data_IF_386991385692
#
_entry.id   IF_386991385692
#
_cell.length_a   1.000
_cell.length_b   1.000
_cell.length_c   1.000
_cell.angle_alpha   90.00
_cell.angle_beta   90.00
_cell.angle_gamma   90.00
#
_symmetry.space_group_name_H-M   'P 1'
#
loop_
_entity.id
_entity.type
_entity.pdbx_description
1 polymer ?
#
# COMPACT_ATOMS: atom_id res chain seq x y z
N UNK A 1 -5.15 5.59 40.00
CA UNK A 1 -5.55 4.56 38.70
C UNK A 1 -6.73 5.35 38.01
N UNK A 2 -6.02 6.55 36.85
CA UNK A 2 -7.62 6.57 36.06
C UNK A 2 -7.53 6.40 35.08
N UNK A 3 -8.69 5.52 34.56
CA UNK A 3 -9.76 4.89 33.37
C UNK A 3 -9.30 5.84 32.22
N UNK A 4 -8.41 5.22 31.45
CA UNK A 4 -7.93 5.80 30.27
C UNK A 4 -8.99 5.35 29.52
N UNK A 5 -10.32 5.81 29.25
CA UNK A 5 -11.28 5.32 28.75
C UNK A 5 -10.95 5.14 27.50
N UNK A 6 -12.34 4.11 26.72
CA UNK A 6 -12.52 4.18 25.12
C UNK A 6 -12.63 5.11 24.72
N UNK A 7 -13.63 5.88 25.25
CA UNK A 7 -14.25 7.93 24.58
C UNK A 7 -12.80 8.39 24.09
N UNK A 8 -11.59 8.21 25.15
CA UNK A 8 -10.47 9.00 24.30
C UNK A 8 -9.57 8.56 23.52
N UNK A 9 -9.38 7.09 23.28
CA UNK A 9 -9.19 6.33 22.05
C UNK A 9 -9.98 6.78 21.23
N UNK A 10 -11.69 6.99 20.94
CA UNK A 10 -12.18 7.41 19.67
C UNK A 10 -11.47 8.49 19.53
N UNK A 11 -11.69 9.34 20.34
CA UNK A 11 -11.17 10.77 19.67
C UNK A 11 -9.90 10.96 19.32
N UNK A 12 -9.36 10.24 19.72
CA UNK A 12 -7.61 10.55 19.20
C UNK A 12 -7.89 10.10 17.43
N UNK A 13 -7.96 8.90 17.33
CA UNK A 13 -8.52 8.36 16.17
C UNK A 13 -9.41 9.35 14.67
N UNK A 14 -10.64 9.73 15.42
CA UNK A 14 -11.37 10.96 15.23
C UNK A 14 -10.60 11.91 14.21
N UNK A 15 -9.58 12.67 15.53
CA UNK A 15 -8.46 13.40 15.15
C UNK A 15 -7.51 13.71 14.13
N UNK A 16 -6.67 11.78 14.24
CA UNK A 16 -6.71 11.41 13.07
C UNK A 16 -6.64 11.56 11.77
N UNK A 17 -8.37 10.74 11.74
CA UNK A 17 -8.95 10.84 10.41
C UNK A 17 -9.12 12.25 9.84
N UNK A 18 -9.36 13.03 10.58
CA UNK A 18 -9.86 15.05 9.82
C UNK A 18 -8.46 15.49 9.58
N UNK A 19 -7.25 15.12 10.02
CA UNK A 19 -6.21 15.31 9.07
C UNK A 19 -6.00 14.62 8.20
N UNK A 20 -6.54 13.76 7.58
CA UNK A 20 -6.59 12.72 6.32
C UNK A 20 -7.53 13.40 5.75
N UNK A 21 -7.43 13.67 4.61
CA UNK A 21 -8.35 14.06 3.28
C UNK A 21 -9.42 12.60 2.92
N UNK A 22 -10.14 11.99 3.97
CA UNK A 22 -11.21 10.93 3.85
C UNK A 22 -11.93 11.20 1.95
N UNK A 23 -12.28 12.22 1.89
CA UNK A 23 -12.92 12.27 0.89
C UNK A 23 -12.71 11.59 -0.04
N UNK A 24 -10.96 11.50 -0.45
CA UNK A 24 -10.43 10.33 -1.46
C UNK A 24 -10.71 9.11 -1.36
N UNK A 25 -10.39 8.50 -0.62
CA UNK A 25 -10.89 6.91 0.05
C UNK A 25 -12.40 6.64 -0.46
N UNK A 26 -13.29 8.04 0.12
CA UNK A 26 -14.66 7.53 0.24
C UNK A 26 -14.87 7.79 -1.17
N UNK A 27 -14.83 8.65 -2.10
CA UNK A 27 -14.46 8.62 -3.37
C UNK A 27 -14.43 7.70 -4.26
N UNK A 28 -13.07 7.40 -3.98
CA UNK A 28 -12.50 5.90 -4.59
C UNK A 28 -13.38 4.78 -4.08
N UNK A 29 -13.58 4.41 -2.61
CA UNK A 29 -14.76 3.49 -2.50
C UNK A 29 -15.72 3.68 -3.41
N UNK A 30 -16.68 4.60 -3.74
CA UNK A 30 -18.36 4.37 -4.00
C UNK A 30 -17.93 5.01 -5.63
N UNK A 31 -16.76 4.75 -6.19
CA UNK A 31 -16.74 5.23 -7.43
C UNK A 31 -16.57 3.23 -7.93
N UNK A 32 -17.57 2.54 -8.69
CA UNK A 32 -17.32 1.23 -8.93
C UNK A 32 -16.24 1.00 -10.36
N UNK A 33 -15.46 -0.01 -10.20
CA UNK A 33 -14.58 0.11 -10.79
C UNK A 33 -15.06 -0.78 -12.72
N UNK A 34 -14.23 -0.31 -13.36
CA UNK A 34 -14.57 -0.74 -15.01
C UNK A 34 -13.19 -1.20 -15.30
N UNK A 35 -13.95 -2.75 -15.72
CA UNK A 35 -12.34 -4.01 -16.26
C UNK A 35 -13.04 -4.14 -17.29
N UNK A 36 -12.27 -4.24 -18.82
CA UNK A 36 -12.16 -4.85 -19.69
C UNK A 36 -11.37 -5.88 -19.81
N UNK A 37 -12.23 -7.06 -20.32
CA UNK A 37 -11.80 -8.52 -20.32
C UNK A 37 -11.82 -8.76 -21.97
N UNK A 38 -10.64 -9.25 -22.35
CA UNK A 38 -10.19 -9.15 -23.99
C UNK A 38 -9.70 -11.32 -23.57
N UNK A 39 -10.77 -11.87 -24.56
CA UNK A 39 -10.65 -13.29 -24.85
C UNK A 39 -10.36 -13.62 -25.97
N UNK A 40 -10.28 -14.84 -26.08
CA UNK A 40 -10.21 -15.35 -27.20
C UNK A 40 -11.07 -15.76 -28.48
N UNK A 41 -12.23 -15.69 -27.27
CA UNK A 41 -13.85 -15.33 -28.11
C UNK A 41 -14.77 -14.19 -26.79
N UNK A 42 -15.36 -13.32 -27.51
CA UNK A 42 -16.66 -12.85 -26.79
C UNK A 42 -17.24 -13.38 -25.29
N UNK A 43 -17.86 -14.88 -25.58
CA UNK A 43 -18.33 -15.59 -24.70
C UNK A 43 -16.49 -16.34 -23.84
N UNK A 44 -15.48 -16.42 -24.17
CA UNK A 44 -14.59 -16.79 -23.61
C UNK A 44 -14.27 -15.39 -22.64
N UNK A 45 -13.90 -14.27 -22.95
CA UNK A 45 -13.85 -13.10 -22.10
C UNK A 45 -15.09 -13.09 -21.48
N UNK A 46 -16.11 -13.41 -21.65
CA UNK A 46 -17.65 -13.31 -20.55
C UNK A 46 -17.46 -14.27 -19.75
N UNK A 47 -17.45 -15.58 -19.58
CA UNK A 47 -17.01 -16.29 -18.65
C UNK A 47 -15.93 -16.13 -17.92
N UNK A 48 -14.82 -15.68 -18.28
CA UNK A 48 -13.38 -15.21 -18.00
C UNK A 48 -14.14 -13.60 -16.53
N UNK A 49 -14.61 -13.21 -17.37
CA UNK A 49 -14.74 -11.92 -16.50
C UNK A 49 -16.06 -12.10 -15.08
N UNK A 50 -17.15 -13.17 -15.46
CA UNK A 50 -17.70 -13.86 -14.41
C UNK A 50 -16.75 -14.21 -13.34
N UNK A 51 -16.00 -15.36 -13.51
CA UNK A 51 -14.86 -15.93 -12.86
C UNK A 51 -14.40 -15.05 -11.66
N UNK A 52 -13.53 -14.01 -12.60
CA UNK A 52 -13.29 -12.78 -11.80
C UNK A 52 -13.90 -11.90 -11.02
N UNK A 53 -15.07 -11.56 -11.21
CA UNK A 53 -16.08 -10.43 -10.71
C UNK A 53 -16.60 -11.07 -9.81
N UNK A 54 -17.31 -12.16 -10.13
CA UNK A 54 -18.34 -12.64 -9.84
C UNK A 54 -19.72 -12.50 -10.35
N UNK A 55 -20.83 -13.22 -10.66
CA UNK A 55 -22.36 -12.78 -10.91
C UNK A 55 -22.74 -11.67 -10.74
N UNK A 56 -22.49 -10.67 -9.72
CA UNK A 56 -23.16 -9.46 -9.34
C UNK A 56 -22.26 -8.72 -9.25
N UNK A 57 -20.99 -9.05 -9.49
CA UNK A 57 -19.73 -8.25 -10.62
C UNK A 57 -20.11 -7.66 -12.02
N UNK A 58 -21.08 -8.38 -12.92
CA UNK A 58 -20.79 -8.64 -14.30
C UNK A 58 -20.89 -6.78 -14.83
N UNK A 59 -21.33 -6.05 -14.13
CA UNK A 59 -21.84 -4.09 -14.53
C UNK A 59 -20.68 -3.67 -14.32
N UNK A 60 -19.31 -4.56 -13.88
CA UNK A 60 -17.93 -3.60 -13.79
C UNK A 60 -17.21 -3.73 -15.09
N UNK A 61 -17.78 -5.10 -15.91
CA UNK A 61 -16.66 -5.72 -16.79
C UNK A 61 -17.70 -5.49 -18.17
N UNK A 62 -16.44 -5.28 -18.93
CA UNK A 62 -17.05 -5.01 -21.02
C UNK A 62 -16.50 -6.54 -21.24
N UNK A 63 -16.84 -6.85 -22.25
CA UNK A 63 -16.27 -8.23 -22.64
C UNK A 63 -15.84 -7.70 -24.22
N UNK A 64 -14.38 -8.44 -24.93
CA UNK A 64 -13.92 -8.46 -26.42
C UNK A 64 -13.37 -9.62 -26.28
N UNK A 65 -13.67 -9.91 -28.03
CA UNK A 65 -12.92 -10.75 -28.68
C UNK A 65 -11.77 -10.13 -29.11
N UNK A 66 -10.73 -11.73 -29.53
CA UNK A 66 -9.57 -11.13 -29.50
C UNK A 66 -8.63 -10.15 -30.23
N UNK A 67 -9.88 -10.26 -31.73
CA UNK A 67 -9.88 -10.14 -33.13
C UNK A 67 -10.80 -8.55 -32.76
N UNK A 68 -11.65 -8.05 -32.03
CA UNK A 68 -12.75 -7.10 -31.98
C UNK A 68 -11.95 -5.97 -31.88
N UNK A 69 -13.02 -5.07 -32.28
CA UNK A 69 -12.81 -3.88 -32.30
C UNK A 69 -12.65 -3.17 -30.84
N UNK A 70 -11.82 -2.21 -30.57
CA UNK A 70 -11.46 -1.61 -29.40
C UNK A 70 -11.84 -0.41 -28.59
N UNK A 71 -12.93 -0.18 -29.29
CA UNK A 71 -13.80 1.59 -29.49
C UNK A 71 -14.70 1.58 -28.34
N UNK A 72 -14.96 2.99 -28.18
CA UNK A 72 -16.10 3.36 -27.31
C UNK A 72 -15.65 2.67 -25.83
N UNK A 73 -14.50 2.13 -25.16
CA UNK A 73 -13.94 1.87 -23.84
C UNK A 73 -14.48 2.62 -22.69
N UNK A 74 -14.78 3.83 -23.02
CA UNK A 74 -14.70 4.44 -21.83
C UNK A 74 -13.48 4.67 -20.97
N UNK A 75 -13.84 5.11 -19.55
CA UNK A 75 -12.85 5.13 -18.59
C UNK A 75 -12.75 3.78 -18.10
N UNK A 76 -11.37 3.02 -18.04
CA UNK A 76 -11.23 1.95 -17.87
C UNK A 76 -10.03 1.96 -16.29
N UNK A 77 -10.11 1.14 -15.11
CA UNK A 77 -9.55 0.77 -14.08
C UNK A 77 -8.81 -0.25 -14.35
N UNK A 78 -8.79 -1.02 -15.22
CA UNK A 78 -7.98 -2.37 -15.84
C UNK A 78 -8.14 -3.01 -16.88
N UNK A 79 -7.82 -3.70 -17.97
CA UNK A 79 -7.50 -4.20 -18.89
C UNK A 79 -7.16 -5.58 -18.64
N UNK A 80 -8.08 -7.08 -18.94
CA UNK A 80 -7.55 -8.40 -18.21
C UNK A 80 -7.26 -8.47 -19.93
N UNK A 81 -5.78 -9.70 -20.32
CA UNK A 81 -6.21 -10.10 -21.79
C UNK A 81 -5.77 -11.62 -21.56
N UNK A 82 -6.58 -12.17 -21.95
CA UNK A 82 -6.69 -14.04 -22.47
C UNK A 82 -6.29 -14.10 -23.55
N UNK A 83 -5.42 -14.36 -24.05
CA UNK A 83 -4.70 -14.72 -25.40
C UNK A 83 -3.70 -15.63 -25.51
N UNK A 84 -4.35 -17.17 -25.49
CA UNK A 84 -3.43 -18.37 -25.68
C UNK A 84 -2.94 -18.59 -26.95
N UNK A 85 -3.47 -18.23 -27.89
CA UNK A 85 -3.11 -18.16 -29.33
C UNK A 85 -2.30 -16.75 -29.79
N UNK A 86 -1.91 -16.17 -28.30
CA UNK A 86 -0.92 -14.83 -28.97
C UNK A 86 -0.96 -14.48 -30.37
N UNK A 87 -2.72 -13.86 -30.36
CA UNK A 87 -3.38 -13.02 -31.65
C UNK A 87 -2.73 -11.94 -31.78
N UNK A 88 -1.98 -11.01 -30.46
CA UNK A 88 -1.55 -9.75 -31.01
C UNK A 88 -2.48 -9.06 -29.38
N UNK A 89 -3.78 -9.68 -29.46
CA UNK A 89 -4.67 -8.61 -28.63
C UNK A 89 -4.06 -7.69 -27.28
N UNK A 90 -2.92 -8.25 -26.60
CA UNK A 90 -2.44 -7.68 -25.30
C UNK A 90 -1.38 -6.12 -26.27
N UNK A 91 -1.30 -5.89 -27.06
CA UNK A 91 -0.61 -5.19 -28.10
C UNK A 91 -1.81 -4.09 -28.44
N UNK A 92 -2.59 -4.95 -29.07
CA UNK A 92 -4.40 -3.97 -29.43
C UNK A 92 -4.47 -3.36 -28.22
N UNK A 93 -5.02 -4.06 -27.21
CA UNK A 93 -5.21 -3.34 -25.70
C UNK A 93 -4.26 -2.27 -25.30
N UNK A 94 -2.73 -2.59 -25.35
CA UNK A 94 -1.94 -1.43 -24.81
C UNK A 94 -2.46 -0.23 -25.98
N UNK A 95 -2.40 -0.44 -27.39
CA UNK A 95 -2.33 0.70 -28.54
C UNK A 95 -3.75 1.65 -27.79
N UNK A 96 -5.14 0.55 -27.32
CA UNK A 96 -6.53 1.52 -27.26
C UNK A 96 -6.29 2.47 -25.85
N UNK A 97 -5.48 2.00 -25.08
CA UNK A 97 -5.34 2.49 -23.56
C UNK A 97 -3.99 3.46 -23.23
N UNK A 98 -3.40 3.32 -24.57
CA UNK A 98 -2.10 4.45 -24.46
C UNK A 98 -2.17 5.61 -23.80
N UNK A 99 -3.52 6.60 -24.28
CA UNK A 99 -3.49 7.97 -23.93
C UNK A 99 -4.32 8.18 -22.64
N UNK A 100 -4.50 7.34 -21.64
CA UNK A 100 -5.31 7.06 -20.85
C UNK A 100 -5.25 7.67 -19.82
N UNK A 101 -5.37 9.07 -19.26
CA UNK A 101 -5.38 9.09 -17.99
C UNK A 101 -5.74 8.92 -16.56
N UNK A 102 -5.84 8.68 -15.67
CA UNK A 102 -4.54 7.59 -15.42
C UNK A 102 -4.43 6.55 -15.98
N UNK A 103 -2.87 5.91 -16.31
CA UNK A 103 -2.62 4.35 -17.10
C UNK A 103 -3.49 3.24 -16.68
N UNK A 104 -4.16 2.66 -17.66
CA UNK A 104 -4.89 1.86 -17.58
C UNK A 104 -4.16 0.47 -17.10
N UNK A 105 -3.76 -0.27 -16.14
CA UNK A 105 -3.15 -1.04 -15.96
C UNK A 105 -3.38 -2.57 -16.60
N UNK A 106 -2.62 -3.04 -17.67
CA UNK A 106 -3.03 -4.12 -18.22
C UNK A 106 -2.30 -5.33 -17.65
N UNK A 107 -3.01 -6.54 -17.56
CA UNK A 107 -3.23 -8.03 -16.74
C UNK A 107 -3.12 -8.95 -17.43
N UNK A 108 -2.47 -9.91 -18.14
CA UNK A 108 -1.95 -11.06 -18.77
C UNK A 108 -3.02 -11.97 -17.84
N UNK A 109 -4.12 -13.07 -18.41
CA UNK A 109 -4.09 -13.93 -17.64
C UNK A 109 -3.51 -15.08 -18.17
N UNK A 110 -2.85 -15.76 -16.96
CA UNK A 110 -2.14 -17.02 -17.33
C UNK A 110 -2.39 -18.74 -17.05
N UNK A 111 -3.59 -18.26 -16.58
CA UNK A 111 -4.75 -19.83 -16.28
C UNK A 111 -4.78 -20.36 -17.49
N UNK A 112 -5.33 -21.59 -17.12
CA UNK A 112 -6.02 -22.33 -18.68
C UNK A 112 -7.15 -22.59 -18.87
N UNK A 113 -8.16 -21.88 -18.44
CA UNK A 113 -9.25 -20.93 -18.28
C UNK A 113 -10.13 -20.34 -17.36
N UNK A 114 -11.47 -19.96 -17.41
CA UNK A 114 -11.79 -19.46 -16.34
C UNK A 114 -11.87 -20.58 -15.04
N UNK A 115 -12.41 -21.83 -15.03
CA UNK A 115 -12.46 -22.26 -13.93
C UNK A 115 -11.10 -22.46 -13.42
N UNK A 116 -9.75 -22.02 -13.83
CA UNK A 116 -8.42 -22.27 -12.51
C UNK A 116 -8.99 -21.27 -11.53
N UNK A 117 -9.63 -21.99 -10.71
CA UNK A 117 -10.02 -20.80 -8.98
C UNK A 117 -8.38 -20.33 -8.88
N UNK A 118 -7.28 -20.77 -8.99
CA UNK A 118 -5.78 -19.65 -8.63
C UNK A 118 -5.73 -19.13 -9.67
N UNK A 119 -5.42 -19.08 -10.59
CA UNK A 119 -5.09 -18.05 -11.47
C UNK A 119 -6.05 -17.20 -11.62
N UNK A 120 -7.49 -16.87 -10.84
CA UNK A 120 -7.99 -16.26 -11.15
C UNK A 120 -7.90 -15.51 -9.75
N UNK A 121 -7.79 -16.16 -8.61
CA UNK A 121 -7.60 -15.39 -7.09
C UNK A 121 -6.12 -14.54 -7.52
N UNK A 122 -5.29 -14.79 -8.04
CA UNK A 122 -3.79 -14.73 -8.68
C UNK A 122 -3.83 -13.39 -9.40
N UNK A 123 -5.31 -13.67 -10.62
CA UNK A 123 -5.24 -12.42 -11.05
C UNK A 123 -5.87 -11.33 -10.90
N UNK A 124 -6.92 -11.37 -9.19
CA UNK A 124 -7.23 -10.35 -8.49
C UNK A 124 -6.54 -9.54 -7.58
N UNK A 125 -5.63 -10.30 -7.28
CA UNK A 125 -4.30 -9.51 -6.70
C UNK A 125 -3.51 -8.84 -7.39
N UNK A 126 -2.88 -9.41 -8.68
CA UNK A 126 -2.39 -8.40 -9.77
C UNK A 126 -2.84 -7.74 -10.31
N UNK A 127 -4.24 -7.37 -10.56
CA UNK A 127 -5.26 -5.63 -10.57
C UNK A 127 -5.09 -5.21 -9.60
N UNK A 128 -5.26 -5.82 -8.30
CA UNK A 128 -5.19 -4.56 -7.29
C UNK A 128 -3.69 -3.94 -6.90
N UNK A 129 -2.65 -5.15 -7.08
CA UNK A 129 -1.03 -4.35 -7.04
C UNK A 129 -0.84 -3.13 -7.77
N UNK A 130 -1.39 -3.26 -8.97
CA UNK A 130 -1.42 -2.31 -10.18
C UNK A 130 -2.61 -0.97 -10.04
N UNK A 131 -3.49 -1.25 -8.89
CA UNK A 131 -4.27 0.32 -8.88
C UNK A 131 -4.14 -0.05 -7.44
N UNK A 132 -2.87 0.52 -6.31
CA UNK A 132 -2.97 0.61 -5.25
C UNK A 132 -4.61 1.89 -4.79
N UNK A 133 -4.86 2.62 -5.40
CA UNK A 133 -5.60 4.34 -5.16
C UNK A 133 -7.23 3.50 -5.42
N UNK A 134 -7.57 2.14 -5.99
CA UNK A 134 -8.82 1.88 -6.22
C UNK A 134 -9.00 0.53 -5.49
N UNK A 135 -7.99 0.02 -5.06
CA UNK A 135 -8.36 -1.09 -4.03
C UNK A 135 -9.52 -1.05 -3.48
N UNK A 136 -10.05 0.22 -2.62
CA UNK A 136 -11.17 0.09 -1.86
C UNK A 136 -12.35 0.22 -2.66
N UNK A 137 -12.46 1.05 -4.09
CA UNK A 137 -13.48 0.35 -5.39
C UNK A 137 -13.30 -1.00 -5.38
N UNK A 138 -12.64 -1.64 -5.74
CA UNK A 138 -12.83 -2.94 -5.95
C UNK A 138 -13.30 -3.48 -4.95
N UNK A 139 -13.18 -3.99 -3.78
CA UNK A 139 -13.00 -4.40 -2.82
C UNK A 139 -14.75 -4.12 -2.40
N UNK A 140 -15.30 -2.86 -2.55
CA UNK A 140 -16.65 -2.34 -1.92
C UNK A 140 -17.26 -2.90 -2.99
N UNK A 141 -17.43 -2.65 -4.34
CA UNK A 141 -18.22 -2.95 -5.60
C UNK A 141 -18.62 -4.38 -5.92
N UNK A 142 -17.66 -5.18 -5.27
CA UNK A 142 -16.99 -6.44 -6.08
C UNK A 142 -16.94 -7.44 -4.98
N UNK A 143 -17.81 -8.45 -4.38
CA UNK A 143 -17.58 -9.19 -3.27
C UNK A 143 -16.25 -10.48 -3.40
N UNK A 144 -16.10 -10.91 -4.78
CA UNK A 144 -15.19 -11.36 -5.10
C UNK A 144 -13.79 -10.80 -5.67
N UNK A 145 -13.56 -10.12 -4.81
CA UNK A 145 -12.46 -8.93 -4.85
C UNK A 145 -12.18 -8.64 -3.16
N UNK A 146 -12.90 -8.23 -2.72
CA UNK A 146 -12.95 -7.94 -0.65
C UNK A 146 -12.26 -8.94 -0.17
N UNK A 147 -11.27 -10.24 0.10
CA UNK A 147 -11.14 -10.67 0.61
C UNK A 147 -9.06 -10.08 -0.08
N UNK A 148 -9.35 -9.81 -1.47
CA UNK A 148 -7.82 -9.87 -1.57
C UNK A 148 -7.81 -8.21 -1.97
N UNK A 149 -8.80 -7.32 -2.03
CA UNK A 149 -8.25 -5.84 -1.52
C UNK A 149 -8.22 -5.79 -0.29
N UNK A 150 -8.41 -7.13 0.87
CA UNK A 150 -8.50 -6.32 2.54
C UNK A 150 -6.93 -6.73 3.02
N UNK A 151 -6.81 -7.82 2.16
CA UNK A 151 -5.36 -8.54 2.60
C UNK A 151 -3.96 -7.68 1.75
N UNK A 152 -4.46 -6.89 0.76
CA UNK A 152 -3.45 -6.25 0.06
C UNK A 152 -3.42 -4.62 1.04
N UNK A 153 -4.64 -3.88 1.76
CA UNK A 153 -4.33 -2.77 2.33
C UNK A 153 -3.43 -3.57 3.97
N UNK A 154 -4.06 -4.43 3.83
CA UNK A 154 -3.15 -4.48 5.06
C UNK A 154 -1.61 -4.92 4.94
N UNK A 155 -1.44 -5.40 4.19
CA UNK A 155 -0.23 -6.17 3.65
C UNK A 155 0.77 -4.48 2.94
N UNK A 156 -0.21 -3.49 2.76
CA UNK A 156 0.86 -2.44 2.39
C UNK A 156 1.05 -1.85 3.91
N UNK A 157 -0.11 -1.72 4.79
CA UNK A 157 0.04 -0.74 6.05
C UNK A 157 1.42 -1.60 6.91
N UNK A 158 1.51 -2.98 7.03
CA UNK A 158 2.24 -3.78 7.56
C UNK A 158 3.46 -3.10 7.58
N UNK A 159 3.91 -3.07 5.99
CA UNK A 159 5.07 -2.68 5.25
C UNK A 159 5.44 -1.47 5.83
N UNK A 160 4.21 -0.52 5.45
CA UNK A 160 4.63 0.98 6.11
C UNK A 160 5.13 0.63 7.33
N UNK A 161 4.42 0.24 8.20
CA UNK A 161 4.76 0.03 9.83
C UNK A 161 6.19 -0.01 10.33
N UNK A 162 6.01 -1.18 9.52
CA UNK A 162 7.59 -2.06 9.82
C UNK A 162 9.30 -0.89 9.49
N UNK A 163 8.62 -0.37 7.55
CA UNK A 163 9.65 0.69 7.67
C UNK A 163 9.64 1.66 8.82
N UNK A 164 8.88 2.37 9.19
CA UNK A 164 8.35 3.27 10.01
C UNK A 164 8.88 2.84 11.12
N UNK A 165 9.35 1.58 11.45
CA UNK A 165 9.77 1.42 12.53
C UNK A 165 11.52 1.20 12.66
N UNK A 166 12.30 1.03 11.18
CA UNK A 166 13.58 1.40 11.26
C UNK A 166 13.75 2.81 11.26
N UNK A 167 12.88 4.01 10.69
CA UNK A 167 13.60 5.02 10.57
C UNK A 167 13.30 5.84 11.47
N UNK A 168 12.81 5.51 12.51
CA UNK A 168 12.65 6.30 14.22
C UNK A 168 13.97 5.34 14.88
N UNK A 169 14.58 4.06 14.59
CA UNK A 169 15.45 3.73 15.08
C UNK A 169 17.17 4.65 14.91
N UNK A 170 16.78 5.46 14.00
CA UNK A 170 17.97 6.49 13.76
C UNK A 170 18.23 7.40 14.52
N UNK A 171 18.95 7.75 15.43
CA UNK A 171 19.08 9.02 16.48
C UNK A 171 20.03 10.44 15.73
N UNK A 172 20.41 9.41 14.77
CA UNK A 172 21.66 10.22 14.12
C UNK A 172 21.52 11.10 12.78
N UNK A 173 20.31 11.41 12.47
CA UNK A 173 20.26 11.98 11.33
C UNK A 173 19.39 13.40 10.85
N UNK A 174 19.05 13.63 12.26
CA UNK A 174 17.87 15.17 12.25
C UNK A 174 18.07 15.55 13.29
N UNK A 175 19.22 16.24 13.87
CA UNK A 175 19.85 17.00 15.39
C UNK A 175 18.96 18.85 15.20
N UNK A 176 18.04 18.83 14.98
CA UNK A 176 16.95 19.84 14.74
C UNK A 176 15.54 19.55 15.93
N UNK A 177 14.96 18.95 16.01
CA UNK A 177 14.07 18.07 16.74
C UNK A 177 14.51 17.50 17.82
N UNK A 178 14.98 18.35 19.08
CA UNK A 178 15.57 17.69 20.04
C UNK A 178 14.36 17.38 20.96
N UNK A 179 14.54 16.28 22.07
CA UNK A 179 14.09 16.07 23.43
C UNK A 179 12.70 15.61 23.65
N UNK A 180 11.97 15.72 22.88
CA UNK A 180 10.62 15.65 23.24
C UNK A 180 9.19 15.58 22.16
N UNK A 181 10.12 15.20 20.76
CA UNK A 181 9.10 15.02 19.67
C UNK A 181 9.45 14.03 18.92
N UNK A 182 10.68 12.96 19.02
CA UNK A 182 11.04 11.84 18.28
C UNK A 182 9.28 10.70 18.76
N UNK A 183 9.64 10.74 20.18
CA UNK A 183 8.89 9.61 20.47
C UNK A 183 7.41 9.69 20.80
N UNK A 184 6.87 11.24 20.00
CA UNK A 184 5.45 12.16 19.84
C UNK A 184 5.13 12.22 18.63
N UNK A 185 6.47 11.76 17.54
CA UNK A 185 5.81 11.80 15.65
C UNK A 185 5.47 10.29 15.59
N UNK A 186 6.27 9.44 16.17
CA UNK A 186 6.68 8.07 16.21
C UNK A 186 5.17 7.71 16.48
N UNK A 187 4.35 7.89 17.27
CA UNK A 187 3.15 8.22 17.88
C UNK A 187 2.02 7.79 16.73
N UNK A 188 2.55 9.43 16.34
CA UNK A 188 1.02 9.88 15.49
C UNK A 188 1.31 9.01 14.17
N UNK A 189 1.96 9.04 13.56
CA UNK A 189 2.44 8.57 12.29
C UNK A 189 1.68 7.25 11.72
N UNK A 190 2.48 6.24 13.21
CA UNK A 190 1.67 4.58 13.11
C UNK A 190 0.16 4.58 13.46
N UNK A 191 -0.32 5.17 14.30
CA UNK A 191 -1.76 5.49 14.55
C UNK A 191 -2.44 5.81 13.43
N UNK A 192 -1.91 6.72 12.30
CA UNK A 192 -2.43 7.30 11.02
C UNK A 192 -2.55 6.48 10.20
N UNK A 193 -1.42 5.44 10.05
CA UNK A 193 -1.90 4.43 9.17
C UNK A 193 -2.37 3.15 10.11
N UNK A 194 -2.72 3.03 10.96
CA UNK A 194 -3.24 1.80 11.22
C UNK A 194 -5.04 2.29 11.21
N UNK A 195 -5.26 3.57 11.87
CA UNK A 195 -6.90 4.05 11.58
C UNK A 195 -7.12 4.65 10.54
N UNK A 196 -6.32 4.42 9.21
CA UNK A 196 -7.05 4.43 7.70
C UNK A 196 -6.89 3.32 7.37
N UNK A 197 -6.25 2.34 7.22
CA UNK A 197 -5.70 0.85 7.37
C UNK A 197 -7.81 0.70 7.59
N UNK A 198 -7.92 0.73 8.96
CA UNK A 198 -9.61 0.03 9.68
C UNK A 198 -10.42 0.79 9.03
N UNK A 199 -10.38 2.03 8.31
CA UNK A 199 -11.50 2.85 7.58
C UNK A 199 -11.03 2.70 5.85
N UNK A 200 -9.99 1.75 5.23
CA UNK A 200 -10.24 1.23 4.14
C UNK A 200 -10.89 0.10 4.48
N UNK A 201 -10.80 -1.19 5.45
CA UNK A 201 -11.41 -2.08 5.42
C UNK A 201 -12.63 -1.80 5.68
N UNK A 202 -13.07 -0.49 6.07
CA UNK A 202 -14.33 -0.77 6.18
C UNK A 202 -15.27 -0.40 5.09
N UNK A 203 -14.26 -0.07 4.32
CA UNK A 203 -15.00 1.05 2.93
C UNK A 203 -15.18 -0.33 2.22
N UNK A 204 -14.59 -1.42 2.19
CA UNK A 204 -14.34 -2.48 1.05
C UNK A 204 -15.43 -3.19 1.65
N UNK A 205 -15.81 -3.58 2.76
CA UNK A 205 -17.08 -4.23 3.37
C UNK A 205 -18.37 -3.27 3.40
N UNK A 206 -18.26 -2.17 2.73
CA UNK A 206 -20.01 -1.74 2.34
C UNK A 206 -19.95 -0.89 3.54
N UNK A 207 -19.35 -0.89 4.82
CA UNK A 207 -19.82 0.42 5.91
C UNK A 207 -19.56 1.39 5.57
N UNK A 208 -20.86 2.69 6.03
CA UNK A 208 -21.20 3.57 5.87
C UNK A 208 -19.70 5.18 6.16
N UNK A 209 -19.56 5.24 5.14
CA UNK A 209 -18.10 6.12 5.02
C UNK A 209 -18.36 8.16 5.66
N UNK A 210 -19.91 8.10 5.85
CA UNK A 210 -19.89 9.46 6.53
C UNK A 210 -20.27 9.18 7.73
N UNK A 211 -20.47 8.02 8.56
CA UNK A 211 -20.37 7.82 9.93
C UNK A 211 -19.12 7.25 10.16
N UNK A 212 -17.90 7.78 10.38
CA UNK A 212 -16.43 7.68 10.86
C UNK A 212 -16.74 7.17 12.66
N UNK A 213 -17.33 7.66 13.16
CA UNK A 213 -17.97 7.43 14.76
C UNK A 213 -18.15 6.48 15.05
N UNK A 214 -19.18 6.14 14.07
CA UNK A 214 -19.57 4.47 14.46
C UNK A 214 -18.62 3.09 13.77
N UNK A 215 -17.92 3.40 12.59
CA UNK A 215 -16.64 3.13 12.13
C UNK A 215 -16.20 2.78 13.11
N UNK A 216 -15.40 3.60 13.95
CA UNK A 216 -14.28 3.38 15.13
C UNK A 216 -14.81 3.12 16.50
N UNK A 217 -16.10 3.13 16.74
CA UNK A 217 -16.83 2.25 17.69
C UNK A 217 -16.94 0.87 17.79
N UNK A 218 -16.97 0.46 16.10
CA UNK A 218 -17.38 -0.93 16.18
C UNK A 218 -16.28 -1.56 16.11
N UNK A 219 -15.08 -0.86 15.74
CA UNK A 219 -13.91 -1.44 15.47
C UNK A 219 -12.81 -1.47 16.68
N UNK A 220 -12.89 -0.60 17.57
CA UNK A 220 -12.23 -0.76 18.27
C UNK A 220 -11.81 -1.54 19.44
N UNK A 221 -13.34 -1.96 19.96
CA UNK A 221 -13.41 -3.16 20.83
C UNK A 221 -12.19 -4.72 20.01
N UNK A 222 -12.22 -4.40 18.80
CA UNK A 222 -12.07 -6.08 18.57
C UNK A 222 -10.31 -5.59 18.37
N UNK A 223 -10.15 -3.97 18.23
CA UNK A 223 -8.27 -3.96 17.55
C UNK A 223 -7.72 -3.14 18.96
N UNK A 224 -8.74 -3.41 20.07
CA UNK A 224 -8.09 -2.40 21.38
C UNK A 224 -6.94 -3.30 22.01
N UNK A 225 -7.18 -5.06 21.50
CA UNK A 225 -6.30 -5.80 21.70
C UNK A 225 -4.59 -5.66 21.43
N UNK A 226 -5.14 -4.61 20.13
CA UNK A 226 -3.59 -4.55 19.42
C UNK A 226 -2.99 -3.09 19.25
N UNK A 227 -3.68 -2.51 20.51
CA UNK A 227 -3.20 -1.21 20.98
C UNK A 227 -2.26 -2.04 22.29
N UNK A 228 -2.60 -2.90 23.09
CA UNK A 228 -1.95 -3.76 23.91
C UNK A 228 -0.39 -3.92 23.37
N UNK A 229 -0.75 -4.62 22.32
CA UNK A 229 1.09 -4.95 21.17
C UNK A 229 1.59 -3.81 21.31
N UNK A 230 1.41 -2.82 20.98
CA UNK A 230 2.56 -1.94 21.18
C UNK A 230 3.54 -1.06 22.53
N UNK A 231 2.53 -1.63 23.72
CA UNK A 231 3.03 -1.84 24.60
C UNK A 231 4.09 -3.22 25.49
N UNK A 232 4.01 -4.19 24.19
CA UNK A 232 4.38 -5.49 24.50
C UNK A 232 6.07 -5.13 23.19
N UNK A 233 5.90 -4.49 22.21
CA UNK A 233 6.56 -4.04 21.63
C UNK A 233 7.87 -3.22 22.02
N UNK A 234 7.48 -2.32 22.91
CA UNK A 234 8.05 -1.22 23.74
C UNK A 234 8.86 -2.55 24.49
N UNK A 235 7.90 -3.12 25.44
CA UNK A 235 9.02 -3.87 26.75
C UNK A 235 9.73 -4.91 25.82
N UNK A 236 9.33 -5.40 24.55
CA UNK A 236 10.44 -6.21 24.24
C UNK A 236 11.46 -6.10 23.74
N UNK A 237 11.74 -4.84 23.72
CA UNK A 237 13.22 -3.64 23.47
C UNK A 237 13.54 -3.42 24.48
N UNK A 238 13.13 -3.34 25.21
CA UNK A 238 14.03 -3.15 26.59
C UNK A 238 14.57 -3.84 27.24
N UNK A 239 13.83 -5.32 27.04
CA UNK A 239 14.73 -6.78 27.29
C UNK A 239 15.28 -7.35 26.49
N UNK A 240 15.56 -7.16 25.10
CA UNK A 240 16.59 -7.60 24.46
C UNK A 240 17.94 -6.85 24.50
N UNK A 241 19.58 -7.45 24.68
CA UNK A 241 20.45 -6.29 24.87
C UNK A 241 20.98 -6.46 23.99
N UNK A 242 21.49 -5.24 23.23
CA UNK A 242 21.88 -4.80 22.19
C UNK A 242 22.41 -5.76 20.75
N UNK A 243 22.67 -6.67 21.42
CA UNK A 243 23.11 -8.17 20.11
C UNK A 243 22.32 -8.46 19.32
N UNK A 244 20.86 -8.34 19.15
CA UNK A 244 20.14 -8.78 18.38
C UNK A 244 19.68 -7.57 17.06
N UNK A 245 20.21 -6.42 17.52
CA UNK A 245 19.57 -5.73 16.17
C UNK A 245 18.28 -5.42 16.33
N UNK A 246 17.68 -4.34 15.17
CA UNK A 246 16.51 -3.80 14.96
C UNK A 246 15.21 -4.98 14.32
N UNK A 247 15.70 -6.07 14.61
CA UNK A 247 15.22 -7.32 13.56
C UNK A 247 13.37 -7.37 14.63
N UNK A 248 13.52 -7.75 16.18
CA UNK A 248 12.79 -7.96 16.50
C UNK A 248 11.80 -6.90 16.81
N UNK A 249 11.81 -5.66 16.41
CA UNK A 249 10.68 -4.28 16.44
C UNK A 249 9.54 -4.54 15.03
N UNK A 250 10.92 -4.50 14.12
CA UNK A 250 10.26 -5.25 12.77
C UNK A 250 8.99 -5.74 12.69
N UNK A 251 9.77 -7.07 13.11
CA UNK A 251 9.13 -8.04 13.25
C UNK A 251 7.38 -7.72 14.38
N UNK A 252 7.25 -7.32 15.10
CA UNK A 252 6.60 -7.00 16.34
C UNK A 252 5.22 -6.12 15.58
N UNK A 253 5.85 -5.19 14.67
CA UNK A 253 5.42 -3.89 14.33
C UNK A 253 4.73 -4.62 13.12
N UNK A 254 5.48 -5.51 12.19
CA UNK A 254 4.66 -5.91 11.07
C UNK A 254 3.64 -7.30 11.33
N UNK A 255 3.98 -7.66 12.39
CA UNK A 255 2.71 -8.86 12.81
C UNK A 255 1.67 -8.27 13.53
N UNK A 256 1.90 -7.40 14.31
CA UNK A 256 0.85 -6.58 15.03
C UNK A 256 0.06 -6.04 14.08
N UNK A 257 0.49 -5.21 13.28
CA UNK A 257 -0.78 -4.61 12.10
C UNK A 257 -1.22 -5.79 11.23
N UNK A 258 -0.28 -6.76 11.08
CA UNK A 258 -1.27 -8.03 10.41
C UNK A 258 -2.36 -8.32 11.11
N UNK A 259 -2.09 -8.65 12.35
CA UNK A 259 -2.93 -9.54 12.93
C UNK A 259 -4.25 -8.61 13.68
N UNK A 260 -4.26 -7.11 13.66
CA UNK A 260 -5.10 -6.19 13.80
C UNK A 260 -5.87 -6.04 12.47
N UNK A 261 -5.18 -6.50 11.54
CA UNK A 261 -5.80 -5.95 10.27
C UNK A 261 -7.00 -7.18 9.97
N UNK A 262 -6.17 -8.22 10.52
CA UNK A 262 -7.20 -9.33 10.23
C UNK A 262 -8.44 -9.57 11.13
N UNK A 263 -8.04 -9.19 12.31
CA UNK A 263 -9.06 -8.99 13.30
C UNK A 263 -9.95 -8.30 12.87
N UNK A 264 -10.14 -7.20 12.50
CA UNK A 264 -10.83 -6.24 11.87
C UNK A 264 -12.00 -6.45 11.11
N UNK A 265 -10.86 -7.06 9.69
CA UNK A 265 -11.25 -8.13 8.30
C UNK A 265 -12.23 -8.56 8.46
N UNK A 266 -12.28 -9.86 10.53
CA UNK A 266 -13.03 -10.38 10.30
C UNK A 266 -14.05 -10.33 10.90
N UNK A 267 -13.91 -9.16 11.72
CA UNK A 267 -14.81 -8.34 12.43
C UNK A 267 -16.14 -8.08 10.94
N UNK A 268 -15.27 -7.24 10.16
CA UNK A 268 -16.54 -6.27 9.19
C UNK A 268 -17.14 -7.21 8.05
N UNK A 269 -16.63 -8.54 7.97
CA UNK A 269 -16.99 -9.92 7.09
C UNK A 269 -18.41 -10.53 7.62
N UNK A 270 -18.25 -10.68 9.04
CA UNK A 270 -19.01 -11.72 10.10
C UNK A 270 -19.81 -11.18 11.23
N UNK A 271 -19.46 -9.85 11.37
CA UNK A 271 -19.95 -9.31 12.70
C UNK A 271 -19.66 -10.00 14.36
N UNK A 272 -18.63 -10.76 13.76
CA UNK A 272 -18.21 -11.13 15.42
C UNK A 272 -16.60 -10.57 15.66
N UNK A 273 -16.47 -10.49 17.71
CA UNK A 273 -14.83 -10.71 17.40
C UNK A 273 -14.41 -12.03 17.27
N UNK A 274 -12.97 -11.69 17.02
CA UNK A 274 -12.12 -12.86 17.06
C UNK A 274 -11.84 -13.46 17.89
N UNK A 275 -11.75 -14.76 18.46
CA UNK A 275 -11.52 -15.42 19.61
C UNK A 275 -9.80 -15.51 19.92
N UNK A 276 -9.53 -15.77 21.26
CA UNK A 276 -8.12 -15.52 21.07
C UNK A 276 -7.21 -16.59 20.39
N UNK A 277 -8.16 -17.61 20.19
CA UNK A 277 -6.99 -18.39 19.40
C UNK A 277 -7.33 -18.27 17.70
N UNK A 278 -7.91 -17.47 17.63
CA UNK A 278 -7.94 -17.09 15.92
C UNK A 278 -6.82 -15.87 16.48
N UNK A 279 -7.10 -14.91 17.07
CA UNK A 279 -5.78 -13.63 17.25
C UNK A 279 -4.40 -14.61 17.22
N UNK A 280 -3.97 -15.83 18.02
CA UNK A 280 -2.68 -16.61 17.96
C UNK A 280 -2.75 -16.82 16.83
N UNK A 281 -3.76 -17.47 16.06
CA UNK A 281 -3.16 -17.80 14.48
C UNK A 281 -2.85 -16.77 13.36
N UNK A 282 -3.58 -15.48 13.85
CA UNK A 282 -3.70 -13.94 12.85
C UNK A 282 -2.08 -13.86 13.36
N UNK A 283 -1.70 -13.86 13.88
CA UNK A 283 -0.06 -13.22 14.80
C UNK A 283 0.95 -14.51 14.61
N UNK A 284 0.77 -15.92 14.39
CA UNK A 284 1.40 -17.22 14.08
C UNK A 284 1.47 -16.52 12.55
N UNK A 285 0.77 -16.75 11.17
CA UNK A 285 0.43 -16.58 10.07
C UNK A 285 1.24 -15.56 9.39
N UNK A 286 1.32 -14.28 10.35
CA UNK A 286 2.02 -13.07 10.02
C UNK A 286 3.56 -13.25 10.49
N UNK A 287 3.32 -13.71 11.49
CA UNK A 287 5.32 -14.28 11.53
C UNK A 287 5.96 -15.30 10.56
N UNK A 288 5.16 -16.02 10.00
CA UNK A 288 5.48 -16.83 8.59
C UNK A 288 5.55 -16.04 7.69
N UNK A 289 4.96 -15.34 7.77
CA UNK A 289 4.57 -14.68 6.16
C UNK A 289 5.68 -13.72 6.50
N UNK A 290 6.28 -13.21 7.55
CA UNK A 290 7.32 -12.12 7.60
C UNK A 290 8.93 -13.01 7.82
N UNK A 291 8.88 -14.06 7.66
CA UNK A 291 10.41 -15.05 7.19
C UNK A 291 10.11 -15.29 6.32
N UNK A 292 9.28 -15.41 5.34
CA UNK A 292 9.64 -15.41 3.99
C UNK A 292 10.00 -14.43 3.20
N UNK A 293 9.43 -13.00 3.99
CA UNK A 293 9.69 -11.78 3.33
C UNK A 293 11.13 -11.57 2.97
N UNK A 294 12.14 -11.98 3.44
CA UNK A 294 13.72 -11.22 3.87
C UNK A 294 13.75 -10.02 3.83
N UNK A 295 12.45 -9.24 4.65
CA UNK A 295 12.38 -7.80 4.76
C UNK A 295 13.74 -6.88 5.09
N UNK A 296 14.93 -7.61 5.47
CA UNK A 296 16.42 -6.90 5.34
C UNK A 296 16.60 -6.75 4.31
N UNK A 297 16.44 -7.24 3.19
CA UNK A 297 16.84 -7.30 1.63
C UNK A 297 16.27 -6.64 0.88
N UNK A 298 14.67 -6.57 1.24
CA UNK A 298 13.45 -5.52 0.28
C UNK A 298 14.33 -4.06 0.87
N UNK A 299 14.29 -3.86 2.70
CA UNK A 299 14.89 -2.46 2.87
C UNK A 299 16.08 -1.90 2.41
N UNK A 300 17.24 -2.79 2.02
CA UNK A 300 18.50 -2.34 1.31
C UNK A 300 17.44 -1.83 0.10
N UNK A 301 17.25 -2.17 -0.48
CA UNK A 301 16.40 -1.83 -1.91
C UNK A 301 16.25 -0.55 -2.11
N UNK A 302 15.17 -0.42 -0.94
CA UNK A 302 14.76 0.95 -0.81
C UNK A 302 15.70 1.78 -0.22
N UNK A 303 16.52 1.45 0.55
CA UNK A 303 17.73 2.81 0.89
C UNK A 303 18.35 3.00 0.07
N UNK A 304 18.98 2.06 -1.21
CA UNK A 304 19.26 2.16 -2.70
C UNK A 304 18.71 2.74 -3.43
N UNK A 305 17.12 3.09 -3.56
CA UNK A 305 16.71 3.68 -4.49
C UNK A 305 16.17 5.54 -3.91
N UNK A 306 16.19 5.47 -2.45
CA UNK A 306 16.28 6.62 -1.98
C UNK A 306 17.19 7.37 -1.82
N UNK A 307 18.74 7.02 -1.77
CA UNK A 307 19.68 7.58 -2.33
C UNK A 307 20.35 8.09 -3.75
N UNK A 308 19.34 6.89 -4.50
CA UNK A 308 19.39 7.46 -5.96
C UNK A 308 18.64 8.90 -6.17
N UNK A 309 17.33 8.76 -5.80
CA UNK A 309 16.04 9.94 -5.77
C UNK A 309 16.57 11.54 -5.03
N UNK A 310 17.60 10.82 -4.30
CA UNK A 310 18.36 11.93 -3.29
C UNK A 310 19.06 12.93 -4.10
N UNK A 311 19.74 11.70 -5.26
CA UNK A 311 21.07 12.25 -6.11
C UNK A 311 20.94 12.45 -7.34
N UNK A 312 19.77 12.01 -7.45
CA UNK A 312 18.80 13.38 -8.65
C UNK A 312 17.89 13.99 -8.41
N UNK A 313 17.59 14.88 -7.55
CA UNK A 313 17.01 16.03 -6.89
C UNK A 313 18.05 16.70 -6.10
N UNK A 314 19.09 16.27 -5.90
CA UNK A 314 20.60 17.26 -5.84
C UNK A 314 21.05 17.16 -7.15
N UNK A 315 20.39 17.37 -8.30
CA UNK A 315 21.26 18.27 -9.22
C UNK A 315 21.93 19.43 -9.08
N UNK A 316 22.81 19.52 -8.26
CA UNK A 316 23.48 20.79 -8.61
C UNK A 316 24.58 20.19 -9.62
N UNK A 317 24.53 21.67 -10.70
CA UNK A 317 25.66 21.06 -11.67
C UNK A 317 27.16 20.98 -11.57
N UNK A 318 26.85 19.28 -12.08
CA UNK A 318 28.39 19.62 -12.16
C UNK A 318 28.98 20.25 -12.76
N UNK A 319 30.11 21.48 -12.03
CA UNK A 319 30.63 22.11 -12.36
C UNK A 319 32.06 21.30 -12.56
N UNK A 320 32.12 20.62 -14.00
CA UNK A 320 33.49 20.08 -14.36
C UNK A 320 34.69 21.53 -14.69
N UNK A 321 35.48 21.31 -13.42
CA UNK A 321 36.21 22.14 -13.75
C UNK A 321 37.30 22.25 -15.11
N UNK A 322 37.25 22.24 -16.38
CA UNK A 322 37.90 22.64 -17.59
C UNK A 322 39.23 23.00 -16.17
N UNK A 323 40.44 21.90 -16.54
CA UNK A 323 41.39 22.73 -16.03
C UNK A 323 42.21 24.09 -17.58
N UNK A 324 41.90 25.11 -17.08
CA UNK A 324 42.19 26.36 -18.53
C UNK A 324 43.85 26.07 -17.84
N UNK A 325 44.28 25.69 -19.55
CA UNK A 325 45.95 25.55 -19.39
C UNK A 325 46.34 26.71 -19.19
N UNK A 326 47.75 27.00 -18.04
CA UNK A 326 48.13 28.14 -17.65
C UNK A 326 49.02 29.26 -18.85
N UNK A 327 48.22 30.06 -19.43
CA UNK A 327 49.40 30.94 -20.11
C UNK A 327 50.22 31.63 -19.02
N UNK A 328 51.81 31.53 -19.31
CA UNK A 328 52.64 32.06 -19.08
C UNK A 328 52.95 33.50 -18.53
N UNK A 329 52.66 34.21 -17.66
CA UNK A 329 52.49 35.37 -16.96
C UNK A 329 53.43 36.54 -17.74
N UNK A 330 53.60 37.42 -18.00
CA UNK A 330 54.40 38.59 -18.84
C UNK A 330 54.55 39.73 -17.59
N UNK A 331 55.75 39.58 -17.26
CA UNK A 331 56.52 40.36 -16.64
C UNK A 331 56.52 41.88 -16.25
N UNK A 332 55.23 42.75 -16.36
CA UNK A 332 55.42 44.27 -16.50
C UNK A 332 56.48 45.03 -15.26
N UNK A 333 57.51 45.05 -14.93
CA UNK A 333 58.39 45.99 -13.98
C UNK A 333 58.04 47.69 -14.19
N UNK A 334 57.72 49.07 -13.47
CA UNK A 334 57.76 49.72 -13.17
C UNK A 334 57.32 50.34 -11.57
N UNK A 335 58.04 50.31 -10.48
CA UNK A 335 59.43 51.55 -10.34
C UNK A 335 58.64 52.38 -9.36
N UNK A 336 58.71 52.30 -8.48
CA UNK A 336 58.31 53.49 -6.75
C UNK A 336 59.96 54.39 -7.02
N UNK A 337 59.53 55.55 -7.06
CA UNK A 337 60.38 57.04 -7.23
C UNK A 337 59.51 57.92 -6.02
N UNK A 338 61.05 58.83 -5.31
CA UNK A 338 60.35 58.86 -3.94
C UNK A 338 59.27 60.43 -3.79
N UNK A 339 58.71 60.31 -2.55
CA UNK A 339 58.09 61.70 -1.69
C UNK A 339 57.15 61.00 -0.19
#
# INVERSE_FOLDING_TARGET
MQAFGAFDGVRGMLSVLREVSLDEIREQAETPPRVLIVGPTSEAARRLGLALTGAEGQFSSMYRAANEPLDDLGRLDAAVVWDPDRTGAGSRVSTAVQYDSPPVPIVRFEGTGPDDERAIEQLRLDILRRNGDRVTGFGRALPAFRQAAARQVIDETSIANAQFSIVSNLPALIPIIGGLAAAGADFIVLTKNQVIMLYKLAAIYGRNLNDQRTILQEVLPVVGAGLVWRTLAREASAVLPFAAGAVPKLAIAYAGTVAVGRAAEYYYRTGLKPTRAQMDEFTAMALERMRRLNLPEMLKRFRTERDQAHSEVTGAPQVTVIETESRPEERKRWRIGPG
#
